data_IF_885870437408
#
_entry.id   IF_885870437408
#
_cell.length_a   1.000
_cell.length_b   1.000
_cell.length_c   1.000
_cell.angle_alpha   90.00
_cell.angle_beta   90.00
_cell.angle_gamma   90.00
#
_symmetry.space_group_name_H-M   'P 1'
#
loop_
_entity.id
_entity.type
_entity.pdbx_description
1 polymer ?
#
# COMPACT_ATOMS: atom_id res chain seq x y z
N UNK A 1 0.57 -23.29 15.86
CA UNK A 1 -1.23 -22.94 15.94
C UNK A 1 -2.31 -23.66 15.82
N UNK A 2 -1.95 -24.93 14.52
CA UNK A 2 -2.90 -26.24 14.98
C UNK A 2 -4.54 -26.06 14.53
N UNK A 3 -4.64 -25.04 14.32
CA UNK A 3 -6.29 -24.41 13.54
C UNK A 3 -6.02 -24.86 12.56
N UNK A 4 -7.38 -25.77 11.78
CA UNK A 4 -7.81 -25.54 10.42
C UNK A 4 -8.36 -24.51 9.51
N UNK A 5 -8.17 -24.17 8.81
CA UNK A 5 -8.70 -23.09 7.50
C UNK A 5 -10.38 -23.58 8.31
N UNK A 6 -10.89 -24.14 8.39
CA UNK A 6 -12.31 -24.48 8.22
C UNK A 6 -13.05 -23.50 9.68
N UNK A 7 -12.40 -24.41 10.80
CA UNK A 7 -12.08 -23.80 12.49
C UNK A 7 -12.24 -21.83 11.99
N UNK A 8 -10.98 -22.12 11.58
CA UNK A 8 -10.83 -20.19 11.42
C UNK A 8 -12.47 -19.56 10.82
N UNK A 9 -12.24 -20.04 9.63
CA UNK A 9 -13.53 -19.28 8.90
C UNK A 9 -14.89 -19.76 9.30
N UNK A 10 -15.10 -20.81 10.24
CA UNK A 10 -16.36 -20.56 10.75
C UNK A 10 -16.57 -19.66 12.29
N UNK A 11 -15.11 -19.75 12.62
CA UNK A 11 -15.14 -18.79 13.85
C UNK A 11 -15.39 -17.00 13.62
N UNK A 12 -15.15 -16.80 12.62
CA UNK A 12 -14.61 -15.56 11.91
C UNK A 12 -16.14 -15.48 11.27
N UNK A 13 -17.15 -16.20 11.09
CA UNK A 13 -18.24 -16.09 10.36
C UNK A 13 -18.42 -16.13 9.07
N UNK A 14 -17.15 -16.61 8.42
CA UNK A 14 -16.74 -16.00 6.82
C UNK A 14 -16.83 -17.64 6.37
N UNK A 15 -17.05 -17.73 4.73
CA UNK A 15 -16.98 -19.00 3.68
C UNK A 15 -15.41 -19.42 3.83
N UNK A 16 -15.54 -20.78 3.90
CA UNK A 16 -14.34 -21.51 3.91
C UNK A 16 -13.24 -20.94 3.10
N UNK A 17 -13.86 -20.62 1.42
CA UNK A 17 -13.52 -20.14 0.43
C UNK A 17 -13.26 -18.84 0.43
N UNK A 18 -13.41 -17.71 1.33
CA UNK A 18 -12.54 -16.60 1.69
C UNK A 18 -11.31 -17.15 2.57
N UNK A 19 -11.31 -17.72 3.40
CA UNK A 19 -9.84 -17.44 4.09
C UNK A 19 -9.01 -19.11 3.10
N UNK A 20 -9.30 -19.70 2.57
CA UNK A 20 -8.55 -20.29 1.60
C UNK A 20 -8.00 -19.29 0.68
N UNK A 21 -8.81 -18.51 -0.13
CA UNK A 21 -8.30 -17.48 -1.24
C UNK A 21 -6.99 -16.22 -0.31
N UNK A 22 -7.69 -16.08 0.70
CA UNK A 22 -6.48 -14.94 1.29
C UNK A 22 -5.39 -15.56 1.81
N UNK A 23 -5.06 -17.18 1.95
CA UNK A 23 -4.28 -17.69 1.98
C UNK A 23 -3.04 -17.99 1.18
N UNK A 24 -3.82 -18.14 -0.17
CA UNK A 24 -3.38 -18.50 -1.54
C UNK A 24 -2.47 -17.02 -1.89
N UNK A 25 -3.43 -16.52 -1.06
CA UNK A 25 -2.49 -14.71 -1.51
C UNK A 25 -3.67 -14.35 -2.70
N UNK A 26 -4.86 -15.02 -3.41
CA UNK A 26 -5.98 -14.36 -4.53
C UNK A 26 -6.55 -13.77 -3.69
N UNK A 27 -6.85 -13.44 -2.68
CA UNK A 27 -7.70 -12.02 -2.39
C UNK A 27 -6.75 -11.30 -1.27
N UNK A 28 -7.21 -10.12 -1.81
CA UNK A 28 -6.81 -9.21 -0.58
C UNK A 28 -7.33 -9.23 0.87
N UNK A 29 -7.10 -8.63 2.08
CA UNK A 29 -7.77 -8.56 2.96
C UNK A 29 -8.70 -7.31 3.06
N UNK A 30 -10.06 -6.84 3.32
CA UNK A 30 -10.64 -6.34 3.79
C UNK A 30 -10.70 -5.62 4.93
N UNK A 31 -11.03 -4.49 5.25
CA UNK A 31 -11.32 -3.99 6.43
C UNK A 31 -12.13 -4.85 7.64
N UNK A 32 -13.36 -5.32 6.97
CA UNK A 32 -14.35 -6.06 7.70
C UNK A 32 -13.77 -7.56 7.96
N UNK A 33 -12.68 -7.99 7.07
CA UNK A 33 -11.84 -9.58 7.43
C UNK A 33 -10.86 -8.89 8.08
N UNK A 34 -9.85 -7.76 8.01
CA UNK A 34 -9.21 -7.21 9.26
C UNK A 34 -9.91 -7.23 10.80
N UNK A 35 -11.08 -7.17 10.73
CA UNK A 35 -11.63 -6.43 12.30
C UNK A 35 -12.15 -7.70 12.65
N UNK A 36 -12.18 -8.90 11.72
CA UNK A 36 -12.39 -10.50 12.28
C UNK A 36 -11.71 -11.20 12.71
N UNK A 37 -10.45 -11.02 11.83
CA UNK A 37 -8.94 -11.42 12.26
C UNK A 37 -8.67 -10.85 13.52
N UNK A 38 -8.68 -9.50 14.14
CA UNK A 38 -8.22 -8.43 15.17
C UNK A 38 -8.86 -9.09 16.35
N UNK A 39 -10.68 -9.39 16.02
CA UNK A 39 -11.28 -10.01 17.20
C UNK A 39 -10.92 -11.72 17.67
N UNK A 40 -10.53 -12.22 16.31
CA UNK A 40 -9.92 -14.11 16.75
C UNK A 40 -8.93 -13.83 17.63
N UNK A 41 -7.73 -13.25 16.99
CA UNK A 41 -6.80 -13.57 17.41
C UNK A 41 -5.99 -12.65 18.34
N UNK A 42 -7.09 -11.55 18.78
CA UNK A 42 -6.77 -10.39 20.40
C UNK A 42 -6.21 -9.58 19.73
N UNK A 43 -5.95 -9.21 18.29
CA UNK A 43 -4.81 -7.82 17.89
C UNK A 43 -5.76 -6.94 17.29
N UNK A 44 -5.08 -6.14 16.49
CA UNK A 44 -5.86 -5.03 16.01
C UNK A 44 -5.70 -5.41 14.71
N UNK A 45 -7.33 -4.27 14.38
CA UNK A 45 -7.56 -4.23 12.69
C UNK A 45 -6.33 -3.50 11.97
N UNK A 46 -5.61 -3.03 12.40
CA UNK A 46 -4.84 -2.24 11.59
C UNK A 46 -3.41 -2.89 11.37
N UNK A 47 -3.38 -3.74 12.22
CA UNK A 47 -1.84 -5.10 12.31
C UNK A 47 -2.14 -5.11 10.67
N UNK A 48 -3.17 -6.15 10.26
CA UNK A 48 -3.88 -6.79 9.35
C UNK A 48 -3.94 -5.94 8.11
N UNK A 49 -4.51 -4.71 8.35
CA UNK A 49 -4.30 -3.51 7.22
C UNK A 49 -2.83 -3.13 6.47
N UNK A 50 -2.13 -2.92 7.79
CA UNK A 50 -0.52 -2.69 7.32
C UNK A 50 0.22 -3.69 6.30
N UNK A 51 -0.41 -4.84 6.69
CA UNK A 51 0.35 -6.43 6.27
C UNK A 51 -0.02 -6.23 4.69
N UNK A 52 -1.47 -5.63 4.30
CA UNK A 52 -2.04 -5.86 3.22
C UNK A 52 -1.32 -4.61 2.78
N UNK A 53 -1.32 -3.65 2.88
CA UNK A 53 -0.81 -2.22 2.69
C UNK A 53 1.01 -2.58 2.06
N UNK A 54 1.62 -3.01 2.91
CA UNK A 54 2.81 -3.66 2.18
C UNK A 54 2.74 -4.32 1.10
N UNK A 55 2.10 -5.66 1.20
CA UNK A 55 2.31 -6.79 0.19
C UNK A 55 2.45 -5.93 -0.92
N UNK A 56 0.77 -4.93 -1.26
CA UNK A 56 0.43 -3.98 -2.19
C UNK A 56 1.35 -3.17 -2.43
N UNK A 57 2.19 -2.42 -1.82
CA UNK A 57 3.04 -1.69 -2.31
C UNK A 57 4.20 -2.65 -2.57
N UNK A 58 4.58 -3.52 -2.18
CA UNK A 58 5.91 -4.27 -2.51
C UNK A 58 5.59 -5.04 -4.23
N UNK A 59 4.48 -5.39 -4.27
CA UNK A 59 3.86 -5.66 -5.49
C UNK A 59 3.57 -4.55 -6.93
N UNK A 60 3.31 -3.53 -6.52
CA UNK A 60 3.81 -2.21 -7.09
C UNK A 60 4.68 -1.71 -7.38
N UNK A 61 5.61 -1.63 -6.48
CA UNK A 61 6.85 -1.09 -6.81
C UNK A 61 7.38 -2.04 -7.56
N UNK A 62 7.57 -3.30 -7.24
CA UNK A 62 8.53 -4.20 -8.53
C UNK A 62 8.01 -4.21 -9.89
N UNK A 63 6.32 -3.38 -10.07
CA UNK A 63 6.18 -3.57 -11.82
C UNK A 63 6.11 -2.15 -12.41
N UNK A 64 5.93 -0.64 -11.13
CA UNK A 64 5.74 0.43 -11.50
C UNK A 64 7.04 1.08 -11.00
N UNK A 65 8.20 0.73 -10.19
CA UNK A 65 9.06 2.12 -9.54
C UNK A 65 9.60 2.41 -10.96
N UNK A 66 10.12 1.80 -11.89
CA UNK A 66 11.16 2.01 -12.94
C UNK A 66 10.21 3.66 -13.68
N UNK A 67 8.80 2.93 -14.48
CA UNK A 67 7.57 3.81 -15.00
C UNK A 67 7.46 5.11 -14.67
N UNK A 68 7.00 4.74 -13.51
CA UNK A 68 6.77 6.38 -12.45
C UNK A 68 7.98 7.06 -11.58
N UNK A 69 9.31 6.69 -11.77
CA UNK A 69 10.17 7.70 -11.53
C UNK A 69 10.69 8.16 -13.25
N UNK A 70 10.38 7.84 -14.22
CA UNK A 70 10.67 8.57 -15.60
C UNK A 70 9.39 9.50 -15.96
N UNK A 71 8.32 8.95 -15.29
CA UNK A 71 7.04 10.20 -15.70
C UNK A 71 6.85 11.00 -14.51
N UNK A 72 7.53 10.76 -13.41
CA UNK A 72 6.74 11.91 -12.29
C UNK A 72 8.00 12.55 -12.08
N UNK A 73 7.90 13.92 -12.35
CA UNK A 73 8.58 14.79 -11.51
C UNK A 73 8.26 15.04 -10.02
N UNK A 74 9.56 14.88 -9.42
CA UNK A 74 9.21 15.20 -7.72
C UNK A 74 8.37 17.29 -7.71
N UNK A 75 7.95 17.18 -6.84
CA UNK A 75 7.71 18.55 -6.50
C UNK A 75 9.03 19.66 -6.33
N UNK A 76 9.55 19.22 -5.60
CA UNK A 76 11.08 19.95 -4.88
C UNK A 76 11.69 20.39 -6.74
N UNK A 77 11.91 19.90 -7.25
CA UNK A 77 12.21 19.76 -8.47
C UNK A 77 12.08 20.82 -9.28
N UNK A 78 10.29 20.85 -9.45
CA UNK A 78 9.53 21.81 -10.18
C UNK A 78 10.03 23.06 -9.51
N UNK A 79 9.93 23.53 -8.51
CA UNK A 79 9.88 24.23 -7.57
C UNK A 79 11.64 24.90 -7.62
N UNK A 80 12.67 24.31 -8.00
CA UNK A 80 13.79 24.70 -8.22
C UNK A 80 14.36 24.77 -9.22
N UNK A 81 13.24 24.76 -10.54
CA UNK A 81 13.82 25.26 -12.04
C UNK A 81 13.20 26.20 -12.18
N UNK A 82 11.70 26.69 -11.37
CA UNK A 82 10.88 28.17 -11.20
C UNK A 82 11.61 29.02 -10.24
N UNK A 83 12.59 28.66 -9.29
CA UNK A 83 13.33 29.64 -8.84
C UNK A 83 14.75 30.40 -9.59
N UNK A 84 15.15 29.50 -10.00
CA UNK A 84 16.45 29.62 -10.87
C UNK A 84 16.05 30.48 -11.98
N UNK A 85 14.87 30.05 -12.62
CA UNK A 85 14.42 30.96 -14.06
C UNK A 85 13.70 32.54 -13.44
N UNK A 86 13.77 32.47 -12.94
CA UNK A 86 13.45 33.40 -12.51
C UNK A 86 14.53 34.75 -11.69
N UNK A 87 15.91 34.03 -11.00
CA UNK A 87 17.06 34.75 -11.16
C UNK A 87 17.50 35.14 -12.22
N UNK A 88 17.63 34.09 -13.41
CA UNK A 88 18.28 34.21 -14.44
C UNK A 88 17.65 35.84 -15.53
N UNK A 89 16.71 35.34 -15.08
CA UNK A 89 15.69 36.58 -16.11
C UNK A 89 16.03 38.25 -15.29
N UNK A 90 16.57 38.32 -13.54
CA UNK A 90 16.65 39.47 -13.22
C UNK A 90 18.22 39.38 -13.62
N UNK A 91 19.13 38.60 -13.93
CA UNK A 91 20.42 39.29 -13.97
C UNK A 91 20.68 39.54 -15.50
N UNK A 92 20.13 39.32 -16.26
CA UNK A 92 20.15 39.56 -17.75
C UNK A 92 19.49 40.94 -18.17
N UNK A 93 18.68 41.50 -16.75
CA UNK A 93 18.55 42.82 -17.27
C UNK A 93 19.19 44.11 -16.28
N UNK A 94 20.20 43.90 -16.64
CA UNK A 94 21.09 44.89 -15.84
C UNK A 94 21.94 45.83 -16.81
N UNK A 95 21.90 46.82 -17.52
CA UNK A 95 23.02 47.45 -18.19
C UNK A 95 24.68 47.64 -17.80
#
# INVERSE_FOLDING_TARGET
>A
MGISQYRLAKAMSVYPRKVNEIIQGKRAITADTALRLARFFGTSAEVWMNLQALYDLGSAKDRLEESVEREVTPYLSLRQAAVAQLETRCHTARP
#
